data_IF_175887562187
#
_entry.id   IF_175887562187
#
_cell.length_a   1.000
_cell.length_b   1.000
_cell.length_c   1.000
_cell.angle_alpha   90.00
_cell.angle_beta   90.00
_cell.angle_gamma   90.00
#
_symmetry.space_group_name_H-M   'P 1'
#
loop_
_entity.id
_entity.type
_entity.pdbx_description
1 polymer ?
#
# COMPACT_ATOMS: atom_id res chain seq x y z
N UNK A 1 -4.60 14.85 -31.20
CA UNK A 1 -5.79 14.22 -32.44
C UNK A 1 -5.66 14.67 -33.51
N UNK A 2 -5.86 13.72 -34.83
CA UNK A 2 -6.17 14.96 -35.90
C UNK A 2 -7.76 14.45 -36.00
N UNK A 3 -8.02 15.20 -36.93
CA UNK A 3 -9.29 15.07 -36.97
C UNK A 3 -9.18 15.36 -38.80
N UNK A 4 -10.53 14.35 -39.42
CA UNK A 4 -10.84 14.26 -41.03
C UNK A 4 -12.25 14.73 -41.24
N UNK A 5 -12.50 15.45 -41.94
CA UNK A 5 -14.03 15.87 -42.63
C UNK A 5 -14.13 15.36 -44.17
N UNK A 6 -15.28 14.60 -43.70
CA UNK A 6 -15.57 13.56 -45.35
C UNK A 6 -16.77 13.94 -45.55
N UNK A 7 -17.01 13.82 -46.50
CA UNK A 7 -18.53 13.72 -47.12
C UNK A 7 -19.04 12.36 -47.29
N UNK A 8 -20.25 12.43 -47.00
CA UNK A 8 -21.11 10.95 -47.30
C UNK A 8 -21.67 10.87 -47.54
N UNK A 9 -22.99 10.20 -48.79
CA UNK A 9 -24.15 9.98 -49.24
C UNK A 9 -25.00 9.66 -48.17
N UNK A 10 -25.87 9.44 -48.36
CA UNK A 10 -27.69 8.82 -47.67
C UNK A 10 -27.18 7.36 -47.29
N UNK A 11 -26.29 6.64 -47.36
CA UNK A 11 -26.47 5.19 -46.93
C UNK A 11 -24.77 4.67 -46.39
N UNK A 12 -24.10 6.37 -45.92
CA UNK A 12 -23.01 6.34 -44.98
C UNK A 12 -21.74 6.01 -45.86
N UNK A 13 -21.99 6.05 -47.23
CA UNK A 13 -20.64 5.83 -48.12
C UNK A 13 -19.63 7.05 -48.31
N UNK A 14 -18.34 6.65 -47.91
CA UNK A 14 -17.48 8.06 -47.93
C UNK A 14 -17.58 8.36 -49.50
N UNK A 15 -17.87 9.62 -50.23
CA UNK A 15 -17.44 10.46 -51.39
C UNK A 15 -16.43 10.86 -51.63
N UNK A 16 -16.42 12.05 -50.68
CA UNK A 16 -14.62 12.84 -50.49
C UNK A 16 -14.37 12.93 -49.43
N UNK A 17 -12.81 13.47 -49.27
CA UNK A 17 -12.43 13.90 -48.26
C UNK A 17 -12.68 15.48 -48.71
N UNK A 18 -13.01 16.36 -47.67
CA UNK A 18 -12.98 17.73 -47.36
C UNK A 18 -11.68 18.68 -46.75
N UNK A 19 -11.80 17.48 -45.82
CA UNK A 19 -10.24 18.13 -45.36
C UNK A 19 -9.76 17.32 -44.19
N UNK A 20 -8.30 17.68 -43.83
CA UNK A 20 -7.51 16.93 -43.21
C UNK A 20 -6.91 17.92 -41.87
N UNK A 21 -6.95 17.50 -40.69
CA UNK A 21 -5.74 18.27 -40.11
C UNK A 21 -5.00 17.10 -39.43
N UNK A 22 -3.97 17.01 -40.07
CA UNK A 22 -2.90 16.02 -39.49
C UNK A 22 -2.99 15.84 -37.94
N UNK A 23 -2.91 14.74 -36.98
CA UNK A 23 -2.56 14.68 -35.51
C UNK A 23 -1.06 15.15 -35.62
N UNK A 24 -0.87 15.91 -34.17
CA UNK A 24 0.54 15.60 -33.55
C UNK A 24 0.77 14.62 -33.16
N UNK A 25 1.93 13.77 -33.46
CA UNK A 25 2.53 12.75 -32.27
C UNK A 25 2.27 13.06 -31.08
N UNK A 26 2.39 11.76 -30.60
CA UNK A 26 2.28 12.15 -28.51
C UNK A 26 3.84 12.22 -28.91
N UNK A 27 4.31 11.98 -27.37
CA UNK A 27 5.61 12.24 -26.82
C UNK A 27 6.10 10.46 -26.56
N UNK A 28 7.05 9.98 -26.98
CA UNK A 28 7.62 9.02 -26.17
C UNK A 28 8.13 9.27 -25.30
N UNK A 29 7.42 8.04 -23.98
CA UNK A 29 7.69 7.75 -22.57
C UNK A 29 8.18 6.88 -22.70
N UNK A 30 9.02 6.84 -21.96
CA UNK A 30 10.30 5.22 -20.83
C UNK A 30 9.51 5.77 -19.25
N UNK A 31 8.92 4.55 -18.85
CA UNK A 31 8.51 4.04 -17.77
C UNK A 31 9.69 3.91 -17.10
N UNK A 32 9.99 3.56 -15.67
CA UNK A 32 10.61 3.02 -14.75
C UNK A 32 10.40 1.35 -14.70
N UNK A 33 9.40 0.94 -14.83
CA UNK A 33 9.04 -0.41 -14.95
C UNK A 33 10.02 -1.16 -15.43
N UNK A 34 10.54 -2.02 -15.26
CA UNK A 34 11.40 -3.24 -15.10
C UNK A 34 10.45 -4.13 -16.18
N UNK A 35 10.68 -4.71 -17.44
CA UNK A 35 9.42 -5.74 -18.15
C UNK A 35 9.83 -7.13 -17.20
N UNK A 36 11.15 -7.57 -17.38
CA UNK A 36 11.71 -8.89 -16.78
C UNK A 36 10.75 -9.14 -15.53
N UNK A 37 11.14 -7.87 -14.81
CA UNK A 37 10.33 -8.08 -13.28
C UNK A 37 8.95 -7.95 -13.19
N UNK A 38 8.55 -7.30 -13.98
CA UNK A 38 7.07 -6.91 -14.51
C UNK A 38 6.13 -8.63 -14.31
N UNK A 39 6.87 -9.04 -15.13
CA UNK A 39 6.21 -10.33 -15.91
C UNK A 39 6.65 -11.72 -14.92
N UNK A 40 8.09 -11.41 -14.01
CA UNK A 40 7.63 -12.58 -13.08
C UNK A 40 6.98 -12.08 -12.12
N UNK A 41 6.72 -11.28 -11.69
CA UNK A 41 5.44 -10.95 -11.04
C UNK A 41 4.29 -11.33 -10.92
N UNK A 42 4.04 -11.02 -12.27
CA UNK A 42 2.61 -11.12 -12.91
C UNK A 42 2.37 -13.19 -12.83
N UNK A 43 3.77 -13.83 -13.83
CA UNK A 43 3.70 -14.76 -13.32
C UNK A 43 3.69 -15.64 -11.86
N UNK A 44 4.20 -15.14 -10.53
CA UNK A 44 4.08 -15.32 -9.39
C UNK A 44 2.79 -15.50 -8.71
N UNK A 45 2.20 -14.08 -9.23
CA UNK A 45 0.59 -14.06 -8.54
C UNK A 45 0.24 -14.97 -9.49
N UNK A 46 -0.10 -15.33 -10.67
CA UNK A 46 -0.54 -16.55 -11.04
C UNK A 46 -2.43 -16.04 -11.15
N UNK A 47 -3.23 -17.11 -11.19
CA UNK A 47 -4.76 -16.51 -10.76
C UNK A 47 -5.24 -16.22 -10.00
N UNK A 48 -4.57 -15.76 -8.88
CA UNK A 48 -4.92 -15.48 -7.39
C UNK A 48 -5.47 -13.82 -7.54
N UNK A 49 -6.72 -13.43 -6.92
CA UNK A 49 -7.02 -11.91 -6.75
C UNK A 49 -5.89 -11.44 -5.82
N UNK A 50 -4.68 -10.58 -6.56
CA UNK A 50 -3.65 -9.94 -5.81
C UNK A 50 -2.85 -8.95 -6.52
N UNK A 51 -1.57 -8.67 -5.87
CA UNK A 51 -0.83 -7.36 -6.45
C UNK A 51 0.42 -7.52 -5.51
N UNK A 52 1.39 -6.97 -6.38
CA UNK A 52 3.02 -6.83 -6.10
C UNK A 52 3.05 -5.79 -6.50
N UNK A 53 3.80 -4.96 -5.52
CA UNK A 53 4.13 -3.57 -6.23
C UNK A 53 5.73 -3.48 -5.75
N UNK A 54 6.88 -2.81 -6.20
CA UNK A 54 8.09 -3.15 -6.37
C UNK A 54 8.65 -1.63 -6.43
N UNK A 55 8.98 -1.13 -5.36
CA UNK A 55 9.35 0.11 -5.64
C UNK A 55 10.93 0.83 -5.32
N UNK A 56 12.27 0.92 -5.67
CA UNK A 56 13.28 1.10 -5.37
C UNK A 56 13.46 2.17 -4.48
N UNK A 57 13.99 2.10 -3.24
CA UNK A 57 14.15 3.21 -2.01
C UNK A 57 14.97 4.43 -2.29
N UNK A 58 16.07 4.48 -3.22
CA UNK A 58 16.78 5.71 -3.54
C UNK A 58 16.13 6.91 -4.17
N UNK A 59 15.56 6.47 -5.16
CA UNK A 59 14.50 7.23 -5.81
C UNK A 59 13.40 7.14 -6.18
N UNK A 60 12.67 6.27 -5.87
CA UNK A 60 11.08 6.44 -6.05
C UNK A 60 10.62 5.37 -7.40
N UNK A 61 11.49 4.93 -8.28
CA UNK A 61 11.30 3.92 -9.00
C UNK A 61 10.39 3.19 -8.98
N UNK A 62 9.56 2.90 -9.09
CA UNK A 62 8.22 1.89 -9.70
C UNK A 62 8.78 0.72 -10.53
N UNK A 63 9.62 -0.44 -9.69
CA UNK A 63 10.07 -1.56 -11.17
C UNK A 63 8.83 -2.54 -11.46
N UNK A 64 8.11 -2.82 -10.47
CA UNK A 64 6.90 -3.67 -10.67
C UNK A 64 5.61 -2.89 -10.24
N UNK A 65 4.48 -3.20 -10.96
CA UNK A 65 2.82 -2.34 -10.40
C UNK A 65 2.24 -3.94 -11.42
N UNK A 66 2.35 -5.00 -10.27
CA UNK A 66 1.58 -6.07 -11.10
C UNK A 66 0.06 -6.35 -10.27
N UNK A 67 -0.84 -6.54 -10.78
CA UNK A 67 -2.22 -6.85 -10.56
C UNK A 67 -3.15 -7.62 -11.32
N UNK A 68 -3.32 -8.71 -10.94
CA UNK A 68 -3.88 -10.48 -11.00
C UNK A 68 -5.05 -10.56 -10.47
N UNK A 69 -6.29 -11.09 -11.60
CA UNK A 69 -6.29 -11.86 -13.05
C UNK A 69 -5.37 -10.37 -13.78
N UNK A 70 -4.79 -10.45 -14.49
CA UNK A 70 -5.04 -9.09 -15.61
C UNK A 70 -6.12 -9.32 -16.98
N UNK A 71 -5.84 -8.65 -18.28
CA UNK A 71 -6.47 -9.08 -19.17
C UNK A 71 -5.09 -8.51 -20.46
N UNK A 72 -5.87 -8.86 -21.66
CA UNK A 72 -4.80 -8.45 -22.70
C UNK A 72 -5.37 -7.03 -23.17
N UNK A 73 -4.63 -6.01 -23.12
CA UNK A 73 -5.18 -4.39 -23.48
C UNK A 73 -5.55 -4.65 -25.27
N UNK A 74 -5.11 -5.86 -26.19
CA UNK A 74 -4.91 -5.24 -27.66
C UNK A 74 -6.20 -5.20 -27.64
N UNK A 75 -7.36 -6.62 -27.01
CA UNK A 75 -8.44 -6.51 -27.40
C UNK A 75 -8.80 -5.41 -27.05
N UNK A 76 -8.83 -3.74 -26.43
CA UNK A 76 -9.20 -2.83 -26.50
C UNK A 76 -8.76 -1.42 -27.48
N UNK A 77 -7.70 -1.94 -28.39
CA UNK A 77 -7.42 -1.18 -29.18
C UNK A 77 -7.82 -1.93 -30.40
N UNK A 78 -8.25 -2.80 -31.17
CA UNK A 78 -8.94 -3.37 -31.97
C UNK A 78 -10.53 -3.52 -31.66
N UNK A 79 -10.71 -3.02 -30.76
CA UNK A 79 -12.53 -3.22 -30.68
C UNK A 79 -12.76 -4.89 -29.71
N UNK A 80 -13.22 -5.01 -28.88
CA UNK A 80 -13.56 -5.90 -27.73
C UNK A 80 -15.13 -6.41 -27.93
N UNK A 81 -15.30 -7.27 -28.19
CA UNK A 81 -16.04 -7.80 -28.38
C UNK A 81 -17.90 -7.89 -27.03
N UNK A 82 -19.06 -7.59 -26.82
CA UNK A 82 -19.63 -7.30 -26.10
C UNK A 82 -19.71 -8.43 -25.19
N UNK A 83 -19.56 -9.80 -26.00
CA UNK A 83 -19.46 -10.93 -24.40
C UNK A 83 -17.70 -11.03 -24.01
N UNK A 84 -16.99 -10.34 -24.58
CA UNK A 84 -15.74 -10.55 -24.17
C UNK A 84 -15.61 -9.38 -23.06
N UNK A 85 -16.38 -8.44 -23.03
CA UNK A 85 -16.37 -7.54 -22.43
C UNK A 85 -16.64 -7.71 -21.39
N UNK A 86 -18.22 -8.45 -21.64
CA UNK A 86 -18.90 -8.80 -20.56
C UNK A 86 -18.34 -10.09 -19.22
N UNK A 87 -17.61 -10.57 -19.79
CA UNK A 87 -16.81 -11.82 -19.25
C UNK A 87 -15.60 -11.09 -18.46
N UNK A 88 -14.66 -9.84 -18.98
CA UNK A 88 -14.01 -8.79 -17.86
C UNK A 88 -14.52 -8.73 -16.96
N UNK A 89 -16.35 -7.89 -17.03
CA UNK A 89 -16.49 -6.83 -16.30
C UNK A 89 -17.23 -7.53 -14.79
N UNK A 90 -17.70 -9.10 -15.21
CA UNK A 90 -18.36 -9.81 -14.32
C UNK A 90 -17.70 -10.90 -13.64
N UNK A 91 -16.45 -10.94 -13.75
CA UNK A 91 -15.45 -11.59 -13.33
C UNK A 91 -15.40 -11.17 -11.96
N UNK A 92 -15.27 -12.02 -10.84
CA UNK A 92 -15.06 -11.89 -9.62
C UNK A 92 -14.47 -11.30 -8.70
N UNK A 93 -12.69 -11.54 -9.59
CA UNK A 93 -11.67 -11.17 -9.39
C UNK A 93 -11.41 -9.52 -9.83
N UNK A 94 -12.17 -8.97 -10.56
CA UNK A 94 -12.26 -7.35 -11.26
C UNK A 94 -10.72 -7.51 -11.97
N UNK A 95 -10.68 -8.27 -13.17
CA UNK A 95 -9.61 -7.74 -14.15
C UNK A 95 -9.23 -6.59 -14.66
N UNK A 96 -10.33 -5.60 -15.04
CA UNK A 96 -10.21 -4.22 -14.82
C UNK A 96 -9.75 -3.64 -13.93
N UNK A 97 -9.89 -3.76 -12.51
CA UNK A 97 -9.03 -2.59 -11.57
C UNK A 97 -8.12 -3.38 -11.29
N UNK A 98 -6.85 -2.42 -11.50
CA UNK A 98 -5.72 -2.26 -11.10
C UNK A 98 -5.47 -2.25 -9.33
N UNK A 99 -5.45 -3.33 -8.82
CA UNK A 99 -5.58 -3.70 -7.56
C UNK A 99 -4.00 -3.02 -7.06
N UNK A 100 -3.22 -2.81 -7.49
CA UNK A 100 -2.10 -2.20 -7.24
C UNK A 100 -2.11 -0.21 -6.80
N UNK A 101 -2.65 0.39 -7.20
CA UNK A 101 -3.13 1.97 -6.89
C UNK A 101 -4.71 2.18 -7.04
N UNK A 102 -5.64 1.40 -7.10
CA UNK A 102 -7.33 1.48 -6.94
C UNK A 102 -7.96 0.65 -5.81
N UNK A 103 -6.98 -0.66 -5.21
CA UNK A 103 -7.34 -1.48 -4.28
C UNK A 103 -7.27 -0.89 -3.42
N UNK A 104 -8.86 -0.49 -2.26
CA UNK A 104 -7.98 -0.80 -0.62
C UNK A 104 -8.59 -1.21 -0.11
N UNK A 105 -7.26 -1.55 1.04
CA UNK A 105 -8.02 -3.16 1.89
C UNK A 105 -7.04 -2.22 3.36
N UNK A 106 -8.01 -2.89 4.40
CA UNK A 106 -6.89 -2.89 5.67
C UNK A 106 -5.78 -3.49 5.30
N UNK A 107 -5.00 -2.89 5.98
CA UNK A 107 -3.51 -3.13 6.12
C UNK A 107 -3.32 -4.07 7.22
N UNK A 108 -4.22 -4.25 7.95
CA UNK A 108 -3.92 -5.45 9.19
C UNK A 108 -2.98 -4.87 10.34
N UNK A 109 -2.12 -6.12 10.52
CA UNK A 109 -0.91 -5.81 11.05
C UNK A 109 0.39 -5.39 10.63
N UNK A 110 0.57 -5.06 8.92
CA UNK A 110 1.41 -4.24 8.40
C UNK A 110 1.26 -2.63 9.07
N UNK A 111 0.21 -2.49 9.33
CA UNK A 111 0.09 -1.02 10.34
C UNK A 111 0.80 -0.56 12.02
N UNK A 112 1.06 -1.98 11.73
CA UNK A 112 2.08 -1.80 13.26
C UNK A 112 3.42 -0.92 13.18
N UNK A 113 3.96 -0.83 12.43
CA UNK A 113 4.89 -0.22 11.99
C UNK A 113 4.22 1.25 12.26
N UNK A 114 3.57 1.77 11.19
CA UNK A 114 3.00 3.23 11.96
C UNK A 114 3.05 3.35 13.51
N UNK A 115 2.00 2.40 14.09
CA UNK A 115 1.95 2.70 15.73
C UNK A 115 3.13 2.47 16.58
N UNK A 116 4.21 1.72 16.10
CA UNK A 116 5.38 1.61 16.65
C UNK A 116 5.99 3.37 16.57
N UNK A 117 6.52 3.50 15.29
CA UNK A 117 6.96 4.80 14.94
C UNK A 117 6.39 6.06 15.56
N UNK A 118 4.71 5.77 15.76
CA UNK A 118 3.84 6.87 16.28
C UNK A 118 4.44 6.97 17.90
N UNK A 119 4.39 5.62 18.40
CA UNK A 119 4.18 5.66 20.22
C UNK A 119 6.10 6.08 20.54
N UNK A 120 6.89 5.71 19.30
CA UNK A 120 8.15 5.78 20.20
C UNK A 120 8.59 7.88 19.85
N UNK A 121 7.84 8.03 18.78
CA UNK A 121 8.32 9.53 18.87
C UNK A 121 7.40 10.64 19.82
N UNK A 122 6.64 10.02 20.04
CA UNK A 122 5.26 10.32 21.51
C UNK A 122 6.11 10.24 22.49
N UNK A 123 7.19 9.57 23.00
CA UNK A 123 7.99 8.74 23.98
C UNK A 123 6.66 8.21 25.08
N UNK A 124 6.01 7.46 24.63
CA UNK A 124 5.09 6.39 25.38
C UNK A 124 5.00 5.31 25.45
N UNK A 125 5.91 4.91 24.63
CA UNK A 125 6.80 3.66 25.38
C UNK A 125 8.20 3.75 24.96
N UNK A 126 9.24 2.61 25.76
CA UNK A 126 10.78 2.83 25.81
C UNK A 126 10.94 1.19 24.86
N UNK A 127 12.53 1.32 24.30
CA UNK A 127 12.79 0.38 23.59
C UNK A 127 13.06 -0.99 24.93
N UNK A 128 13.14 -1.12 26.06
CA UNK A 128 13.47 -1.73 26.75
C UNK A 128 11.87 -2.16 27.74
N UNK A 129 10.71 -1.53 28.09
CA UNK A 129 9.62 -1.62 28.13
C UNK A 129 9.30 -2.67 27.43
N UNK A 130 8.12 -3.45 28.71
CA UNK A 130 7.52 -5.02 28.49
C UNK A 130 6.56 -4.47 28.75
N UNK A 131 5.30 -4.71 27.62
CA UNK A 131 4.05 -5.24 28.21
C UNK A 131 3.84 -6.40 28.30
N UNK A 132 2.68 -7.31 29.07
CA UNK A 132 2.38 -8.06 29.39
C UNK A 132 0.90 -8.18 28.38
N UNK A 133 1.16 -9.65 27.29
CA UNK A 133 -0.24 -10.05 26.76
C UNK A 133 -0.08 -11.35 27.26
N UNK A 134 -2.12 -11.47 27.61
CA UNK A 134 -1.85 -12.41 27.89
C UNK A 134 -3.25 -13.08 27.13
N UNK A 135 -3.32 -12.49 26.39
CA UNK A 135 -4.13 -12.87 24.52
C UNK A 135 -5.31 -12.44 24.27
N UNK A 136 -5.64 -11.30 25.53
CA UNK A 136 -6.49 -10.31 25.52
C UNK A 136 -6.24 -8.94 25.76
N UNK A 137 -7.04 -8.18 25.35
CA UNK A 137 -7.44 -6.90 26.06
C UNK A 137 -9.05 -6.49 26.27
N UNK A 138 -9.71 -6.03 27.62
CA UNK A 138 -10.95 -5.76 28.09
C UNK A 138 -10.97 -4.81 27.82
N UNK A 139 -11.88 -3.87 26.90
CA UNK A 139 -12.18 -3.01 26.72
C UNK A 139 -14.10 -2.55 27.04
N UNK A 140 -15.41 -2.42 28.21
CA UNK A 140 -16.00 -2.24 28.66
C UNK A 140 -16.14 -4.04 28.36
N UNK A 141 -17.97 -4.43 27.62
CA UNK A 141 -17.82 -5.86 27.68
C UNK A 141 -17.26 -6.25 26.59
N UNK A 142 -16.15 -5.51 26.02
CA UNK A 142 -15.91 -6.30 24.92
C UNK A 142 -14.26 -6.88 25.18
N UNK A 143 -13.92 -8.35 24.49
CA UNK A 143 -12.58 -8.75 24.49
C UNK A 143 -12.21 -8.29 23.00
N UNK A 144 -10.48 -7.54 22.82
CA UNK A 144 -9.71 -7.66 21.48
C UNK A 144 -8.72 -8.72 22.23
N UNK A 145 -9.00 -9.91 20.72
CA UNK A 145 -8.37 -10.79 21.51
C UNK A 145 -6.35 -10.75 20.66
N UNK A 146 -5.87 -11.59 20.72
CA UNK A 146 -4.28 -11.51 19.84
C UNK A 146 -4.40 -12.87 19.16
N UNK A 147 -3.95 -12.62 18.21
CA UNK A 147 -4.05 -14.04 17.62
C UNK A 147 -3.26 -15.54 17.93
N UNK A 148 -2.60 -14.93 19.12
CA UNK A 148 -2.00 -16.23 20.12
C UNK A 148 -3.05 -16.14 21.23
N UNK A 149 -3.94 -16.96 21.33
CA UNK A 149 -4.62 -17.04 22.67
C UNK A 149 -4.40 -17.30 23.68
N UNK A 150 -3.10 -18.06 24.44
CA UNK A 150 -2.56 -17.94 25.33
C UNK A 150 -1.31 -16.65 25.70
N UNK A 151 -1.29 -15.25 25.02
CA UNK A 151 -0.90 -14.57 24.85
C UNK A 151 0.49 -14.65 24.55
N UNK A 152 1.56 -13.43 24.62
CA UNK A 152 2.80 -13.82 24.21
C UNK A 152 3.80 -13.54 25.48
N UNK A 153 3.10 -13.15 27.11
CA UNK A 153 3.80 -13.06 28.03
C UNK A 153 4.12 -11.49 28.04
N UNK A 154 5.42 -11.74 28.91
CA UNK A 154 6.12 -10.11 28.97
C UNK A 154 7.10 -9.88 27.69
N UNK A 155 7.36 -8.73 26.78
CA UNK A 155 7.89 -8.79 25.47
C UNK A 155 7.95 -7.35 25.35
N UNK A 156 9.01 -6.76 24.83
CA UNK A 156 9.83 -5.70 24.45
C UNK A 156 8.71 -5.36 22.79
N UNK A 157 8.53 -4.11 22.49
CA UNK A 157 8.42 -3.45 20.68
C UNK A 157 8.98 -4.22 20.01
N UNK A 158 10.22 -4.43 20.29
CA UNK A 158 10.91 -5.20 18.93
C UNK A 158 10.72 -6.79 18.96
N UNK A 159 10.44 -7.57 20.33
CA UNK A 159 9.64 -8.73 19.75
C UNK A 159 8.22 -8.69 19.69
N UNK A 160 7.26 -7.71 20.16
CA UNK A 160 5.82 -7.40 19.27
C UNK A 160 5.96 -7.60 18.02
N UNK A 161 6.62 -6.85 17.39
CA UNK A 161 6.56 -6.65 15.60
C UNK A 161 7.22 -7.91 14.94
N UNK A 162 8.16 -8.83 15.74
CA UNK A 162 8.93 -9.94 15.51
C UNK A 162 7.64 -11.06 15.37
N UNK A 163 6.51 -11.09 16.52
CA UNK A 163 5.71 -12.04 17.04
C UNK A 163 4.25 -11.40 16.54
N UNK A 164 4.54 -10.03 15.75
CA UNK A 164 2.84 -10.05 15.61
C UNK A 164 1.92 -9.51 16.66
N UNK A 165 2.20 -9.23 18.01
CA UNK A 165 1.47 -9.62 19.00
C UNK A 165 0.55 -7.90 18.88
N UNK A 166 -1.19 -8.19 18.88
CA UNK A 166 -2.14 -7.48 18.77
C UNK A 166 -2.10 -6.75 20.28
N UNK A 167 -2.16 -7.08 21.03
CA UNK A 167 -2.53 -6.54 22.78
C UNK A 167 -1.44 -6.00 22.81
N UNK A 168 -0.02 -5.58 22.35
CA UNK A 168 0.97 -4.96 22.93
C UNK A 168 0.65 -3.67 21.67
N UNK A 169 0.07 -3.73 20.62
CA UNK A 169 -0.32 -3.01 20.01
C UNK A 169 -1.36 -2.24 20.06
N UNK A 170 -2.64 -2.60 20.70
CA UNK A 170 -4.06 -2.06 21.29
C UNK A 170 -3.22 -1.28 22.28
N UNK A 171 -2.50 -1.72 23.21
CA UNK A 171 -1.60 -0.95 24.36
C UNK A 171 -1.02 0.37 23.93
N UNK A 172 -0.12 0.08 23.02
CA UNK A 172 0.23 1.31 22.66
C UNK A 172 -0.41 2.36 22.17
N UNK A 173 -1.18 2.23 21.16
CA UNK A 173 -1.93 2.83 20.54
C UNK A 173 -3.41 3.70 21.20
N UNK A 174 -3.54 3.22 22.38
CA UNK A 174 -4.48 3.65 23.43
C UNK A 174 -3.51 5.04 23.58
N UNK A 175 -2.10 4.73 24.16
CA UNK A 175 -1.52 5.73 24.94
C UNK A 175 -0.97 6.71 24.20
N UNK A 176 -1.01 6.32 22.44
CA UNK A 176 -0.60 7.44 21.14
C UNK A 176 -2.11 8.58 21.02
N UNK A 177 -2.94 7.76 20.86
CA UNK A 177 -4.24 8.59 20.56
C UNK A 177 -4.22 8.47 18.79
N UNK A 178 -5.38 8.83 18.31
CA UNK A 178 -5.51 8.43 16.87
C UNK A 178 -5.06 9.39 15.85
N UNK A 179 -4.83 10.90 16.97
CA UNK A 179 -4.75 12.00 16.12
C UNK A 179 -2.82 11.76 15.83
N UNK A 180 -2.47 11.08 16.82
CA UNK A 180 -0.88 11.34 16.34
C UNK A 180 -0.86 10.30 15.36
N UNK A 181 -1.39 9.02 15.80
CA UNK A 181 -1.74 7.65 14.68
C UNK A 181 -1.88 8.07 12.99
N UNK A 182 -2.49 8.91 12.95
CA UNK A 182 -2.69 9.18 11.40
C UNK A 182 -2.18 10.29 11.17
N UNK A 183 -1.51 11.15 11.57
CA UNK A 183 -0.30 12.28 10.99
C UNK A 183 1.06 11.39 10.86
N UNK A 184 1.22 10.22 11.81
CA UNK A 184 2.54 9.02 11.77
C UNK A 184 2.01 8.61 10.08
N UNK A 185 0.84 7.83 9.69
CA UNK A 185 0.58 7.14 8.87
C UNK A 185 0.55 8.09 7.85
N UNK A 186 0.20 9.56 8.03
CA UNK A 186 -0.01 10.21 6.10
C UNK A 186 1.88 10.81 6.21
N UNK A 187 2.36 10.92 7.03
CA UNK A 187 4.19 11.02 6.89
C UNK A 187 4.50 9.82 6.51
N UNK A 188 4.23 8.45 6.60
CA UNK A 188 4.48 7.27 5.79
C UNK A 188 3.89 6.85 4.50
N UNK A 189 3.26 7.89 4.12
CA UNK A 189 2.23 7.66 2.83
C UNK A 189 1.21 7.00 2.41
N UNK A 190 0.46 6.31 3.87
CA UNK A 190 -0.91 6.15 3.79
C UNK A 190 -1.91 7.16 4.30
N UNK A 191 -2.99 6.74 3.56
CA UNK A 191 -4.01 8.10 3.88
C UNK A 191 -3.76 9.01 2.75
N UNK A 192 -3.24 9.52 1.77
CA UNK A 192 -2.90 10.18 1.47
C UNK A 192 -2.82 10.21 -0.03
N UNK A 193 -3.24 10.86 -1.29
CA UNK A 193 -3.10 10.43 -3.10
C UNK A 193 -1.48 10.45 -3.52
N UNK A 194 -1.10 9.53 -3.95
CA UNK A 194 0.18 9.65 -4.84
C UNK A 194 -0.43 10.27 -5.96
N UNK A 195 0.85 11.20 -6.42
CA UNK A 195 0.72 12.04 -7.92
C UNK A 195 1.72 10.87 -8.74
N UNK A 196 0.97 10.06 -9.63
CA UNK A 196 1.55 9.16 -10.70
C UNK A 196 0.07 9.64 -11.85
N UNK A 197 0.64 9.43 -12.92
CA UNK A 197 -0.09 9.65 -14.22
C UNK A 197 -1.27 8.19 -14.70
N UNK A 198 -1.63 7.86 -13.53
CA UNK A 198 -2.64 7.12 -13.95
C UNK A 198 -4.08 7.29 -13.14
N UNK A 199 -5.00 6.90 -14.00
CA UNK A 199 -6.07 7.11 -13.68
C UNK A 199 -6.69 6.16 -12.26
N UNK A 200 -7.37 6.82 -11.09
CA UNK A 200 -8.22 5.96 -10.21
C UNK A 200 -7.07 5.65 -9.38
N UNK A 201 -5.94 6.29 -9.13
CA UNK A 201 -5.27 6.10 -7.97
C UNK A 201 -6.17 6.42 -6.41
N UNK A 202 -6.07 5.36 -6.01
CA UNK A 202 -6.74 5.63 -4.37
C UNK A 202 -5.89 6.51 -3.42
N UNK A 203 -6.81 7.22 -3.07
CA UNK A 203 -6.27 8.32 -1.59
C UNK A 203 -5.87 7.24 -0.22
N UNK A 204 -6.84 5.94 -0.11
CA UNK A 204 -6.92 5.29 0.82
C UNK A 204 -7.61 6.02 2.29
N UNK A 205 -7.73 5.53 3.21
CA UNK A 205 -7.92 6.15 4.61
C UNK A 205 -7.42 6.39 5.76
N UNK A 206 -6.81 7.33 6.19
CA UNK A 206 -6.49 7.59 7.62
C UNK A 206 -7.28 8.33 8.36
N UNK A 207 -8.24 7.43 9.23
CA UNK A 207 -9.11 8.38 10.09
C UNK A 207 -8.89 9.32 11.19
N UNK A 208 -9.51 10.35 11.05
CA UNK A 208 -9.24 11.18 12.25
C UNK A 208 -10.94 11.18 13.19
N UNK A 209 -11.23 12.02 14.60
CA UNK A 209 -12.24 12.17 15.31
C UNK A 209 -12.78 12.86 14.25
N UNK A 210 -12.15 14.16 13.74
CA UNK A 210 -13.62 14.74 12.87
C UNK A 210 -14.28 13.92 11.67
N UNK A 211 -13.15 13.26 11.04
CA UNK A 211 -13.40 12.25 10.08
C UNK A 211 -14.82 11.33 10.24
N UNK A 212 -14.87 10.79 11.36
CA UNK A 212 -15.91 9.79 11.95
C UNK A 212 -17.28 10.54 11.99
N UNK A 213 -17.04 11.24 12.74
CA UNK A 213 -17.96 12.88 13.17
C UNK A 213 -18.36 13.18 11.97
N UNK A 214 -17.80 13.58 11.20
CA UNK A 214 -18.53 14.20 9.87
C UNK A 214 -19.33 13.12 8.54
N UNK A 215 -18.56 11.65 8.75
CA UNK A 215 -19.31 10.71 7.26
C UNK A 215 -19.98 10.16 8.20
N UNK A 216 -19.55 9.56 9.53
CA UNK A 216 -20.51 9.00 10.28
C UNK A 216 -21.35 9.37 11.30
N UNK A 217 -21.89 10.85 11.32
CA UNK A 217 -22.69 11.13 12.70
C UNK A 217 -22.41 10.74 13.85
N UNK A 218 -21.21 9.87 14.10
CA UNK A 218 -21.40 9.30 16.11
C UNK A 218 -19.20 9.89 16.08
N UNK A 219 -19.23 10.13 17.15
CA UNK A 219 -18.10 10.52 17.93
C UNK A 219 -17.40 8.79 18.11
N UNK A 220 -15.76 9.51 18.26
CA UNK A 220 -15.04 8.58 18.50
C UNK A 220 -14.80 7.71 19.63
N UNK A 221 -14.09 6.40 19.32
CA UNK A 221 -14.72 5.96 20.88
C UNK A 221 -13.15 4.85 20.82
N UNK A 222 -13.05 4.65 22.05
CA UNK A 222 -11.49 4.02 22.27
C UNK A 222 -11.47 2.60 21.99
N UNK A 223 -12.69 1.88 21.35
CA UNK A 223 -12.84 0.66 20.91
C UNK A 223 -12.17 0.80 19.15
N UNK A 224 -12.59 2.20 18.68
CA UNK A 224 -12.12 2.69 17.21
C UNK A 224 -10.06 2.78 17.44
N UNK A 225 -10.13 3.00 18.21
CA UNK A 225 -8.32 3.33 18.32
C UNK A 225 -7.50 2.13 18.24
N UNK A 226 -8.44 0.96 19.28
CA UNK A 226 -7.90 -0.75 19.30
C UNK A 226 -8.16 -1.31 17.91
N UNK A 227 -9.36 -1.18 17.33
CA UNK A 227 -9.13 -1.14 15.83
C UNK A 227 -8.02 -0.72 15.23
N UNK A 228 -7.83 0.18 14.63
CA UNK A 228 -6.80 1.15 14.33
C UNK A 228 -5.39 0.24 14.82
N UNK A 229 -4.98 0.41 16.23
CA UNK A 229 -3.95 -0.34 16.25
C UNK A 229 -3.51 -1.26 16.07
N UNK A 230 -4.33 -2.35 15.27
CA UNK A 230 -3.92 -3.46 14.42
C UNK A 230 -3.95 -3.26 12.71
N UNK A 231 -4.25 -1.72 12.50
CA UNK A 231 -4.65 -1.97 11.36
C UNK A 231 -6.19 -2.24 10.74
N UNK A 232 -7.44 -2.27 11.60
CA UNK A 232 -8.44 -3.10 10.97
C UNK A 232 -9.08 -1.34 11.52
N UNK A 233 -10.60 -1.75 11.73
CA UNK A 233 -11.34 -0.57 11.28
C UNK A 233 -11.48 0.18 10.47
N UNK A 234 -11.72 1.52 10.73
CA UNK A 234 -11.66 2.64 9.30
C UNK A 234 -10.44 2.64 8.67
N UNK A 235 -9.19 2.32 8.80
CA UNK A 235 -7.84 2.33 8.40
C UNK A 235 -8.01 1.34 6.41
N UNK A 236 -7.54 1.99 5.41
CA UNK A 236 -7.50 1.56 4.45
C UNK A 236 -6.74 1.97 3.63
N UNK A 237 -5.86 1.41 2.84
CA UNK A 237 -4.51 1.56 2.32
C UNK A 237 -5.15 0.59 1.03
N UNK A 238 -3.68 1.45 -0.16
CA UNK A 238 -3.45 0.55 -1.33
C UNK A 238 -2.46 -0.27 -1.56
N UNK A 239 -2.28 -1.44 -2.07
CA UNK A 239 -1.06 -1.91 -2.51
C UNK A 239 0.56 -0.41 -2.52
N UNK A 240 0.53 -0.04 -3.67
CA UNK A 240 1.32 1.12 -3.79
C UNK A 240 1.65 2.19 -2.39
N UNK A 241 0.67 2.24 -1.58
CA UNK A 241 0.80 3.51 -0.26
C UNK A 241 1.79 2.12 0.50
N UNK A 242 1.37 0.55 0.84
CA UNK A 242 2.04 0.09 1.29
C UNK A 242 3.57 0.00 1.17
N UNK A 243 3.98 0.40 -0.15
CA UNK A 243 5.05 -0.39 -0.64
C UNK A 243 5.82 1.66 -0.54
N UNK A 244 5.46 2.32 -0.49
CA UNK A 244 5.82 3.75 -0.18
C UNK A 244 6.32 4.15 1.10
N UNK A 245 5.19 3.13 2.21
CA UNK A 245 5.66 3.26 3.56
C UNK A 245 6.68 2.49 3.75
N UNK A 246 6.91 1.06 3.39
CA UNK A 246 8.09 0.32 3.59
C UNK A 246 9.37 1.28 2.85
N UNK A 247 9.65 1.66 1.93
CA UNK A 247 10.28 2.68 0.96
C UNK A 247 11.03 4.11 2.38
N UNK A 248 9.83 4.71 2.85
CA UNK A 248 10.13 5.49 3.38
C UNK A 248 11.11 4.99 5.09
N UNK A 249 10.20 3.86 5.44
CA UNK A 249 10.83 3.27 7.34
C UNK A 249 12.09 2.56 6.23
N UNK A 250 12.43 1.94 5.45
CA UNK A 250 13.89 1.71 4.76
C UNK A 250 14.23 2.84 4.50
N UNK A 251 14.65 3.92 3.92
CA UNK A 251 15.62 5.37 3.55
C UNK A 251 15.30 6.41 5.17
N UNK A 252 14.28 6.26 5.48
CA UNK A 252 13.88 7.63 6.53
C UNK A 252 13.75 8.74 5.87
N UNK A 253 13.03 8.84 4.05
CA UNK A 253 13.26 10.13 3.53
C UNK A 253 12.06 9.79 2.60
N UNK A 254 11.42 11.10 2.31
CA UNK A 254 9.91 11.48 2.04
C UNK A 254 9.74 10.87 0.68
N UNK A 255 10.56 9.33 0.40
CA UNK A 255 10.24 8.95 -0.90
C UNK A 255 8.92 9.11 -1.72
N UNK A 256 8.65 9.30 -2.63
CA UNK A 256 7.56 9.61 -3.74
C UNK A 256 7.50 8.78 -4.77
N UNK A 257 6.62 7.68 -4.87
CA UNK A 257 6.49 6.77 -6.55
C UNK A 257 6.44 7.60 -7.56
N UNK A 258 7.71 7.15 -8.51
CA UNK A 258 7.94 7.84 -9.71
C UNK A 258 8.00 6.51 -10.97
N UNK A 259 6.90 7.06 -12.18
CA UNK A 259 6.41 6.02 -13.19
C UNK A 259 7.03 6.28 -14.29
N UNK A 260 7.46 7.27 -14.79
CA UNK A 260 7.81 8.06 -15.79
C UNK A 260 9.31 8.19 -15.68
N UNK A 261 10.01 7.85 -16.47
CA UNK A 261 11.94 7.58 -16.18
C UNK A 261 12.10 8.65 -17.31
N UNK A 262 10.99 9.28 -18.59
CA UNK A 262 12.06 9.77 -20.03
C UNK A 262 10.77 10.22 -20.50
N UNK A 263 10.60 11.55 -20.90
CA UNK A 263 9.72 12.20 -21.94
C UNK A 263 10.62 12.70 -23.16
N UNK A 264 10.32 12.04 -23.97
CA UNK A 264 11.17 12.57 -25.58
C UNK A 264 12.63 11.88 -25.53
N UNK A 265 13.12 11.17 -25.32
CA UNK A 265 14.06 10.83 -24.38
C UNK A 265 15.21 11.36 -23.19
N UNK A 266 14.65 12.76 -22.75
CA UNK A 266 14.73 13.93 -21.69
C UNK A 266 14.79 13.02 -20.27
N UNK A 267 15.60 13.07 -19.56
CA UNK A 267 15.27 12.48 -18.09
C UNK A 267 14.33 13.27 -17.55
N UNK A 268 13.01 12.88 -16.39
CA UNK A 268 13.00 13.12 -15.40
C UNK A 268 13.27 13.69 -14.11
N UNK A 269 13.45 14.86 -13.89
CA UNK A 269 14.69 14.96 -12.30
C UNK A 269 13.62 14.01 -11.72
N UNK A 270 14.33 13.60 -10.37
CA UNK A 270 13.75 13.16 -9.55
C UNK A 270 13.65 14.15 -8.03
N UNK A 271 12.59 14.11 -7.61
CA UNK A 271 12.78 15.57 -7.13
C UNK A 271 13.64 15.11 -5.71
N UNK A 272 13.82 16.21 -4.69
CA UNK A 272 14.49 16.24 -3.72
C UNK A 272 13.84 15.08 -2.35
N UNK A 273 14.40 14.40 -2.30
CA UNK A 273 14.20 13.30 -0.83
C UNK A 273 14.41 14.35 0.35
N UNK A 274 13.54 14.82 0.87
CA UNK A 274 13.33 15.35 2.31
C UNK A 274 13.74 14.23 3.45
N UNK A 275 13.97 14.46 4.48
CA UNK A 275 14.01 13.79 5.91
C UNK A 275 12.70 13.51 6.30
N UNK A 276 12.54 12.59 6.73
CA UNK A 276 10.64 12.28 7.13
C UNK A 276 10.84 12.96 8.49
N UNK A 277 11.61 13.58 9.25
CA UNK A 277 12.05 13.76 10.52
C UNK A 277 11.52 13.05 11.26
N UNK A 278 11.69 11.89 11.41
CA UNK A 278 11.60 10.59 12.31
C UNK A 278 12.49 9.93 12.49
N UNK A 279 13.20 10.32 13.92
CA UNK A 279 14.93 10.00 14.66
C UNK A 279 15.16 8.38 13.80
N UNK A 280 16.49 8.70 14.05
CA UNK A 280 16.76 7.06 13.46
C UNK A 280 16.69 6.37 14.05
N UNK A 281 17.27 6.29 15.76
CA UNK A 281 16.57 5.89 16.52
C UNK A 281 15.10 4.72 16.68
N UNK A 282 14.41 5.90 16.24
CA UNK A 282 13.25 4.78 16.13
C UNK A 282 12.84 3.96 15.02
N UNK A 283 13.54 4.39 13.69
CA UNK A 283 13.56 3.93 12.27
C UNK A 283 14.18 2.61 12.37
N UNK A 284 15.61 2.75 13.07
CA UNK A 284 16.62 1.58 13.11
C UNK A 284 15.68 0.68 14.06
N UNK A 285 15.13 0.98 15.11
CA UNK A 285 14.67 -0.15 16.11
C UNK A 285 13.19 -0.73 15.39
N UNK A 286 12.29 -0.41 14.92
CA UNK A 286 11.47 -0.22 13.92
C UNK A 286 11.86 -1.55 12.95
N UNK A 287 12.96 -0.96 11.96
CA UNK A 287 13.87 -1.92 11.02
C UNK A 287 14.30 -3.15 11.60
N UNK A 288 15.15 -3.03 12.68
CA UNK A 288 15.43 -4.47 13.50
C UNK A 288 14.47 -5.24 13.98
N UNK A 289 12.96 -4.81 14.27
CA UNK A 289 11.95 -5.79 14.76
C UNK A 289 11.26 -6.16 13.11
N UNK A 290 11.17 -5.67 11.95
CA UNK A 290 11.07 -6.25 10.68
C UNK A 290 11.77 -7.31 10.19
N UNK A 291 13.36 -6.78 10.48
CA UNK A 291 14.25 -8.08 9.72
C UNK A 291 14.21 -9.32 11.20
N UNK A 292 13.79 -9.08 12.56
CA UNK A 292 13.56 -10.24 13.25
C UNK A 292 12.13 -10.78 12.81
N UNK A 293 11.17 -10.25 11.99
CA UNK A 293 10.02 -11.46 11.25
C UNK A 293 10.48 -12.24 10.50
N UNK A 294 11.50 -11.75 9.33
CA UNK A 294 12.03 -12.95 8.49
C UNK A 294 13.06 -13.33 9.22
N UNK A 295 14.06 -13.24 10.21
CA UNK A 295 15.20 -13.82 10.69
C UNK A 295 15.30 -14.10 11.94
N UNK A 296 14.38 -13.84 12.68
CA UNK A 296 13.82 -14.35 13.78
C UNK A 296 13.90 -15.77 14.20
N UNK A 297 13.99 -16.42 15.30
CA UNK A 297 13.34 -17.84 15.46
C UNK A 297 11.75 -17.68 15.84
N UNK A 298 11.22 -16.67 16.15
CA UNK A 298 9.98 -16.98 16.86
C UNK A 298 9.23 -15.44 15.31
N UNK A 299 9.82 -15.24 14.30
CA UNK A 299 9.42 -14.26 13.04
C UNK A 299 8.10 -14.96 12.59
N UNK A 300 6.94 -13.97 12.00
CA UNK A 300 6.17 -14.79 11.34
C UNK A 300 6.15 -14.75 9.81
N UNK A 301 7.67 -14.31 9.25
CA UNK A 301 7.59 -14.46 7.49
C UNK A 301 8.48 -15.11 7.89
N UNK A 302 9.37 -16.28 8.83
CA UNK A 302 10.86 -16.88 8.63
C UNK A 302 10.93 -17.60 7.63
N UNK A 303 9.47 -18.60 6.37
CA UNK A 303 9.58 -19.07 5.46
C UNK A 303 10.31 -18.57 4.69
N UNK A 304 10.29 -17.34 4.51
CA UNK A 304 10.73 -16.36 3.74
C UNK A 304 11.76 -15.92 3.88
N UNK A 305 12.88 -16.14 4.67
CA UNK A 305 13.98 -15.90 5.07
C UNK A 305 14.75 -16.20 4.08
N UNK A 306 15.67 -15.31 3.28
CA UNK A 306 16.75 -15.59 2.10
C UNK A 306 17.66 -15.64 2.64
N UNK A 307 18.07 -17.27 2.19
CA UNK A 307 19.65 -18.01 2.57
C UNK A 307 20.80 -17.33 1.57
N UNK A 308 20.75 -16.18 1.09
CA UNK A 308 21.93 -15.42 -0.14
C UNK A 308 22.75 -14.91 0.98
N UNK A 309 24.01 -15.10 1.20
CA UNK A 309 25.10 -14.62 2.16
C UNK A 309 24.64 -12.73 2.95
N UNK A 310 24.70 -12.24 0.95
CA UNK A 310 24.83 -10.58 0.74
C UNK A 310 23.73 -10.11 1.14
N UNK A 311 22.81 -10.83 1.22
CA UNK A 311 20.78 -10.29 0.76
C UNK A 311 20.04 -10.94 2.60
N UNK A 312 19.54 -9.75 2.96
CA UNK A 312 18.31 -10.04 4.10
C UNK A 312 17.08 -9.30 3.52
N UNK A 313 16.21 -10.14 4.40
CA UNK A 313 14.92 -9.56 3.86
C UNK A 313 14.64 -9.09 5.66
N UNK A 314 13.83 -7.84 5.31
CA UNK A 314 13.11 -7.24 6.48
C UNK A 314 11.85 -7.23 6.01
N UNK A 315 10.60 -7.58 6.88
CA UNK A 315 9.56 -8.28 6.87
C UNK A 315 8.26 -7.21 7.64
N UNK A 316 7.04 -7.53 6.81
CA UNK A 316 5.85 -7.56 8.32
C UNK A 316 4.85 -8.66 7.61
N UNK A 317 4.26 -9.23 8.13
CA UNK A 317 2.94 -10.06 7.73
C UNK A 317 2.34 -9.13 8.12
N UNK A 318 1.07 -9.51 7.38
CA UNK A 318 -0.37 -8.50 7.17
C UNK A 318 -1.47 -9.95 7.18
N UNK A 319 -2.50 -9.69 8.11
CA UNK A 319 -3.83 -10.32 8.01
C UNK A 319 -5.33 -9.27 7.92
N UNK A 320 -6.02 -9.23 7.28
CA UNK A 320 -6.99 -8.42 7.46
C UNK A 320 -8.20 -9.23 7.65
N UNK A 321 -9.26 -8.91 8.15
CA UNK A 321 -10.70 -9.44 8.58
C UNK A 321 -11.47 -8.95 7.32
N UNK A 322 -11.94 -9.64 6.24
CA UNK A 322 -12.84 -8.42 5.33
C UNK A 322 -14.09 -9.55 6.00
N UNK A 323 -15.13 -8.42 6.58
CA UNK A 323 -16.19 -9.38 6.66
C UNK A 323 -16.81 -8.79 5.64
N UNK A 324 -17.79 -9.88 5.28
CA UNK A 324 -18.79 -10.15 3.97
C UNK A 324 -20.31 -9.38 4.67
#
# INVERSE_FOLDING_TARGET
AGTKRIEVNAKGRVIRELSRNNGVPGKNIQLTIDTGLQNFSLARLGQESASAVVMRIDNGDLLSMASSPSFDTNLFVEGISTSAYDNLRNNEFRPLADKSVQGIYPPGSTFKMVIALAALEAGVIRQEEKINCDGHVELADRKFHCWKRRGHQQITLRQALEQSCDVFFYEIALRVGIEKITSMANRLGLGVKHELPLSGVATGLSPTKNWKLETQGRSWVLGDTLNVGIGQGYVLTSPMQLAVMASRIASGKFIQPRLIKRINGVFKEIENQNDLGISTFALNLVREGMYDVSNGNKGTARKSKIEIKEMSLAAKTGTAQVRN
#
